data_IF_061679344995
#
_entry.id   IF_061679344995
#
_cell.length_a   1.000
_cell.length_b   1.000
_cell.length_c   1.000
_cell.angle_alpha   90.00
_cell.angle_beta   90.00
_cell.angle_gamma   90.00
#
_symmetry.space_group_name_H-M   'P 1'
#
loop_
_entity.id
_entity.type
_entity.pdbx_description
1 polymer ?
#
# COMPACT_ATOMS: atom_id res chain seq x y z
N UNK A 1 -57.91 -55.88 38.65
CA UNK A 1 -56.90 -55.71 38.76
C UNK A 1 -56.58 -54.63 37.76
N UNK A 2 -56.16 -53.32 38.16
CA UNK A 2 -55.73 -52.69 37.10
C UNK A 2 -54.50 -52.03 37.23
N UNK A 3 -53.57 -52.93 35.98
CA UNK A 3 -52.16 -52.16 35.72
C UNK A 3 -52.04 -50.45 35.27
N UNK A 4 -51.37 -50.15 36.27
CA UNK A 4 -50.95 -48.51 36.37
C UNK A 4 -49.39 -48.87 35.11
N UNK A 5 -49.53 -48.35 33.44
CA UNK A 5 -48.16 -48.03 33.41
C UNK A 5 -47.53 -46.89 33.32
N UNK A 6 -46.44 -46.85 34.41
CA UNK A 6 -45.79 -45.43 34.46
C UNK A 6 -44.99 -45.29 33.52
N UNK A 7 -45.26 -44.02 32.89
CA UNK A 7 -44.46 -43.49 31.25
C UNK A 7 -43.40 -42.91 31.84
N UNK A 8 -42.21 -42.81 31.78
CA UNK A 8 -40.80 -42.63 32.36
C UNK A 8 -40.74 -41.87 31.08
N UNK A 9 -40.67 -40.71 31.31
CA UNK A 9 -40.29 -39.41 30.38
C UNK A 9 -39.14 -38.98 30.79
N UNK A 10 -38.42 -39.59 29.44
CA UNK A 10 -36.50 -38.99 29.30
C UNK A 10 -36.78 -37.48 28.97
N UNK A 11 -36.63 -36.58 29.90
CA UNK A 11 -36.13 -35.41 29.32
C UNK A 11 -34.72 -35.25 28.85
N UNK A 12 -35.11 -35.51 27.68
CA UNK A 12 -33.71 -34.97 26.98
C UNK A 12 -33.02 -33.44 26.84
N UNK A 13 -32.44 -33.20 27.80
CA UNK A 13 -32.39 -31.46 27.77
C UNK A 13 -31.59 -31.45 26.51
N UNK A 14 -31.53 -30.56 25.45
CA UNK A 14 -30.74 -30.09 24.90
C UNK A 14 -29.03 -29.55 25.42
N UNK A 15 -28.25 -30.20 24.88
CA UNK A 15 -26.64 -30.04 25.26
C UNK A 15 -26.81 -28.73 24.93
N UNK A 16 -26.77 -27.76 25.46
CA UNK A 16 -26.02 -26.22 24.68
C UNK A 16 -24.91 -26.55 24.27
N UNK A 17 -24.03 -26.58 23.43
CA UNK A 17 -22.67 -26.11 23.01
C UNK A 17 -22.59 -24.78 23.02
N UNK A 18 -22.10 -24.38 24.38
CA UNK A 18 -21.63 -23.46 24.53
C UNK A 18 -20.23 -22.67 23.74
N UNK A 19 -20.60 -22.04 22.74
CA UNK A 19 -19.78 -21.55 21.71
C UNK A 19 -18.73 -20.98 22.46
N UNK A 20 -17.61 -21.91 22.46
CA UNK A 20 -16.61 -20.34 23.15
C UNK A 20 -16.38 -19.40 22.52
N UNK A 21 -16.71 -18.43 23.74
CA UNK A 21 -16.52 -17.23 23.85
C UNK A 21 -15.29 -16.49 24.15
N UNK A 22 -14.99 -16.24 22.43
CA UNK A 22 -13.49 -15.33 22.15
C UNK A 22 -13.24 -14.33 23.06
N UNK A 23 -12.42 -14.08 23.58
CA UNK A 23 -12.27 -12.92 24.82
C UNK A 23 -12.02 -11.92 23.30
N UNK A 24 -12.19 -10.32 23.69
CA UNK A 24 -12.57 -9.73 23.04
C UNK A 24 -10.59 -9.12 22.27
N UNK A 25 -10.21 -9.25 23.66
CA UNK A 25 -8.66 -9.07 23.13
C UNK A 25 -8.36 -10.29 21.67
N UNK A 26 -8.78 -10.92 21.46
CA UNK A 26 -8.43 -11.94 20.34
C UNK A 26 -8.77 -11.07 19.29
N UNK A 27 -9.81 -10.82 19.32
CA UNK A 27 -10.36 -9.48 18.09
C UNK A 27 -9.45 -8.13 17.49
N UNK A 28 -8.56 -8.09 18.62
CA UNK A 28 -7.30 -6.98 18.40
C UNK A 28 -6.24 -7.52 18.59
N UNK A 29 -5.63 -8.68 18.51
CA UNK A 29 -4.40 -9.31 18.65
C UNK A 29 -4.08 -8.72 17.09
N UNK A 30 -2.70 -8.01 16.67
CA UNK A 30 -1.89 -7.92 16.06
C UNK A 30 -2.01 -9.32 15.13
N UNK A 31 -2.13 -9.95 13.71
CA UNK A 31 -1.78 -10.70 12.67
C UNK A 31 -0.43 -11.37 13.12
N UNK A 32 -0.24 -12.52 12.64
CA UNK A 32 1.24 -13.24 13.18
C UNK A 32 1.99 -12.93 11.69
N UNK A 33 1.36 -12.37 10.69
CA UNK A 33 1.76 -11.97 9.17
C UNK A 33 1.14 -11.33 8.74
N UNK A 34 1.42 -9.94 8.35
CA UNK A 34 0.50 -8.81 7.36
C UNK A 34 1.39 -8.70 6.15
N UNK A 35 0.46 -7.98 4.78
CA UNK A 35 0.99 -7.71 3.77
C UNK A 35 1.92 -8.04 2.85
N UNK A 36 1.66 -9.34 2.56
CA UNK A 36 2.50 -10.52 2.06
C UNK A 36 2.67 -9.88 0.60
N UNK A 37 3.67 -9.88 0.29
CA UNK A 37 4.41 -9.76 -1.09
C UNK A 37 5.40 -10.64 -1.83
N UNK A 38 5.35 -11.15 -2.87
CA UNK A 38 6.12 -12.17 -3.59
C UNK A 38 7.13 -11.04 -4.03
N UNK A 39 8.91 -11.46 -4.30
CA UNK A 39 9.65 -10.87 -4.83
C UNK A 39 9.36 -11.22 -6.34
N UNK A 40 9.94 -9.91 -6.91
CA UNK A 40 9.13 -10.41 -8.78
C UNK A 40 9.90 -11.59 -9.08
N UNK A 41 10.85 -12.49 -9.04
CA UNK A 41 10.95 -13.61 -9.39
C UNK A 41 10.65 -14.76 -9.05
N UNK A 42 9.28 -14.23 -7.94
CA UNK A 42 8.85 -15.62 -7.04
C UNK A 42 9.56 -16.25 -5.90
N UNK A 43 10.56 -16.08 -6.34
CA UNK A 43 11.43 -17.18 -4.95
C UNK A 43 10.98 -16.79 -3.49
N UNK A 44 10.91 -15.51 -3.24
CA UNK A 44 10.84 -15.15 -2.07
C UNK A 44 9.41 -14.35 -1.41
N UNK A 45 9.05 -14.42 -0.35
CA UNK A 45 7.86 -14.08 0.31
C UNK A 45 8.25 -12.77 1.14
N UNK A 46 7.96 -11.46 0.90
CA UNK A 46 8.18 -10.74 2.59
C UNK A 46 6.84 -10.52 3.26
N UNK A 47 6.71 -10.14 4.17
CA UNK A 47 5.48 -9.72 5.36
C UNK A 47 6.18 -8.93 6.30
N UNK A 48 5.30 -8.49 6.69
CA UNK A 48 5.40 -7.68 8.26
C UNK A 48 4.71 -8.52 9.72
N UNK A 49 6.11 -8.87 10.19
CA UNK A 49 5.63 -9.69 11.38
C UNK A 49 5.77 -8.67 12.79
N UNK A 50 5.34 -9.01 13.67
CA UNK A 50 5.29 -8.50 15.07
C UNK A 50 6.72 -8.74 15.82
N UNK A 51 7.68 -8.00 15.44
CA UNK A 51 9.22 -8.30 16.91
C UNK A 51 8.14 -7.55 18.10
N UNK A 52 8.48 -8.55 19.49
CA UNK A 52 8.53 -8.28 20.38
C UNK A 52 9.53 -7.69 20.76
N UNK A 53 9.25 -5.59 21.31
CA UNK A 53 10.67 -5.29 21.95
C UNK A 53 10.59 -5.31 23.25
N UNK A 54 11.53 -5.84 23.74
CA UNK A 54 11.48 -5.93 25.33
C UNK A 54 11.94 -4.80 26.07
N UNK A 55 10.96 -4.34 26.77
CA UNK A 55 11.61 -3.15 27.86
C UNK A 55 12.99 -2.70 28.12
N UNK A 56 13.41 -3.69 28.45
CA UNK A 56 14.95 -3.22 28.84
C UNK A 56 15.79 -3.13 27.26
N UNK A 57 15.63 -3.34 26.19
CA UNK A 57 16.55 -3.00 25.43
C UNK A 57 15.95 -1.83 24.82
N UNK A 58 14.75 -0.84 24.86
CA UNK A 58 14.98 0.56 24.44
C UNK A 58 15.03 1.48 25.77
N UNK A 59 16.45 2.09 25.22
CA UNK A 59 16.91 3.24 26.53
C UNK A 59 15.92 3.83 26.76
N UNK A 60 14.82 4.59 25.98
CA UNK A 60 14.14 5.67 26.55
C UNK A 60 13.23 4.70 27.95
N UNK A 61 13.01 3.34 27.67
CA UNK A 61 12.17 2.35 28.31
C UNK A 61 13.00 1.97 29.73
N UNK A 62 14.21 2.21 30.02
CA UNK A 62 14.94 1.42 30.95
C UNK A 62 14.63 1.85 32.32
N UNK A 63 14.23 3.07 32.59
CA UNK A 63 13.99 3.94 33.95
C UNK A 63 12.77 4.53 34.38
N UNK A 64 11.66 4.60 33.15
CA UNK A 64 10.28 5.34 33.34
C UNK A 64 9.40 4.50 33.21
N UNK A 65 8.79 4.71 34.43
CA UNK A 65 6.53 4.60 33.91
C UNK A 65 6.23 5.43 33.55
N UNK A 66 6.49 4.68 32.08
CA UNK A 66 6.03 5.51 30.87
C UNK A 66 3.96 5.54 30.25
N UNK A 67 3.62 5.21 31.51
CA UNK A 67 2.02 5.12 31.61
C UNK A 67 1.85 6.30 31.34
N UNK A 68 1.16 6.86 30.16
CA UNK A 68 0.24 7.71 30.02
C UNK A 68 -1.80 7.39 30.05
N UNK A 69 -1.69 8.74 30.81
CA UNK A 69 -3.29 8.27 31.29
C UNK A 69 -3.82 8.69 29.25
N UNK A 70 -4.58 7.82 28.94
CA UNK A 70 -5.52 7.99 27.83
C UNK A 70 -6.90 8.10 28.18
N UNK A 71 -7.71 8.42 27.66
CA UNK A 71 -9.33 9.08 28.00
C UNK A 71 -10.08 7.30 28.02
N UNK A 72 -8.97 6.31 27.32
CA UNK A 72 -9.53 5.09 27.35
C UNK A 72 -8.63 3.93 28.38
N UNK A 73 -7.80 4.44 29.14
CA UNK A 73 -7.00 3.83 30.30
C UNK A 73 -5.93 4.13 30.73
N UNK A 74 -5.01 3.14 30.60
CA UNK A 74 -3.28 3.71 30.71
C UNK A 74 -2.70 2.36 29.50
N UNK A 75 -1.98 3.36 29.08
CA UNK A 75 -1.15 2.14 27.46
C UNK A 75 0.00 2.77 28.31
N UNK A 76 0.64 1.14 28.04
CA UNK A 76 2.49 1.16 28.35
C UNK A 76 2.94 1.02 27.22
N UNK A 77 3.55 2.40 26.41
CA UNK A 77 3.95 2.14 25.23
C UNK A 77 5.49 1.07 24.65
N UNK A 78 5.65 0.52 26.17
CA UNK A 78 6.96 -0.14 26.03
C UNK A 78 7.05 -0.97 25.57
N UNK A 79 6.01 -2.21 25.90
CA UNK A 79 5.68 -2.77 25.96
C UNK A 79 4.93 -3.58 24.22
N UNK A 80 4.73 -2.49 23.61
CA UNK A 80 4.37 -3.05 21.89
C UNK A 80 5.18 -3.72 21.20
N UNK A 81 4.52 -4.52 20.45
CA UNK A 81 5.21 -5.18 19.56
C UNK A 81 5.51 -3.60 18.23
N UNK A 82 6.88 -4.53 17.80
CA UNK A 82 7.01 -3.72 16.29
C UNK A 82 6.86 -4.28 15.09
N UNK A 83 6.48 -3.94 14.05
CA UNK A 83 6.00 -4.58 12.94
C UNK A 83 7.18 -4.36 12.37
N UNK A 84 7.59 -5.27 11.58
CA UNK A 84 9.60 -5.08 11.12
C UNK A 84 9.23 -7.11 9.62
N UNK A 85 9.55 -6.14 8.48
CA UNK A 85 9.79 -7.38 7.54
C UNK A 85 10.92 -8.62 7.97
N UNK A 86 9.99 -9.44 7.56
CA UNK A 86 11.05 -11.29 7.29
C UNK A 86 10.39 -11.26 5.81
N UNK A 87 11.58 -11.46 5.68
CA UNK A 87 11.92 -12.13 4.41
C UNK A 87 11.94 -13.64 4.45
N UNK A 88 10.78 -14.70 3.58
CA UNK A 88 10.85 -16.42 3.73
C UNK A 88 11.56 -16.67 2.17
N UNK A 89 12.12 -17.45 2.38
CA UNK A 89 12.50 -18.11 1.05
C UNK A 89 11.85 -19.52 0.99
N UNK A 90 10.91 -19.70 -0.46
CA UNK A 90 10.33 -20.20 -0.85
C UNK A 90 11.09 -21.62 -1.60
N UNK A 91 11.99 -21.28 -2.34
CA UNK A 91 12.63 -22.48 -2.48
C UNK A 91 13.64 -23.07 -1.19
N UNK A 92 13.02 -22.90 -0.14
CA UNK A 92 13.83 -24.19 0.79
C UNK A 92 13.24 -25.38 0.78
N UNK A 93 14.57 -26.12 1.29
CA UNK A 93 14.15 -27.74 0.68
C UNK A 93 13.46 -28.76 1.86
N UNK A 94 13.11 -27.69 2.75
CA UNK A 94 12.58 -28.05 4.11
C UNK A 94 10.79 -28.67 3.35
N UNK A 95 10.58 -29.80 3.81
CA UNK A 95 9.30 -30.26 3.36
C UNK A 95 8.02 -30.04 3.91
N UNK A 96 8.23 -29.36 5.55
CA UNK A 96 6.99 -28.65 5.71
C UNK A 96 6.73 -27.02 4.79
N UNK A 97 8.09 -26.49 3.99
CA UNK A 97 7.93 -25.20 3.85
C UNK A 97 7.14 -25.64 1.90
N UNK A 98 7.87 -26.79 1.49
CA UNK A 98 7.06 -27.34 0.24
C UNK A 98 5.86 -27.56 0.24
N UNK A 99 5.33 -28.06 1.19
CA UNK A 99 3.91 -28.17 1.44
C UNK A 99 3.04 -26.91 1.80
N UNK A 100 3.52 -25.86 1.39
CA UNK A 100 3.12 -24.27 1.74
C UNK A 100 3.19 -23.98 3.13
N UNK A 101 3.57 -24.45 4.04
CA UNK A 101 3.88 -24.23 5.42
C UNK A 101 4.61 -22.80 5.50
N UNK A 102 4.50 -21.51 5.05
CA UNK A 102 5.55 -20.41 4.93
C UNK A 102 6.28 -20.48 6.35
N UNK A 103 5.96 -20.49 7.74
CA UNK A 103 6.24 -20.29 9.15
C UNK A 103 7.86 -21.87 9.17
N UNK A 104 7.61 -22.50 7.99
CA UNK A 104 8.66 -23.92 8.35
C UNK A 104 9.80 -23.61 7.25
N UNK A 105 9.83 -22.13 6.45
CA UNK A 105 10.83 -21.95 5.44
C UNK A 105 11.88 -21.33 6.15
N UNK A 106 13.16 -21.24 5.65
CA UNK A 106 13.92 -19.94 6.08
C UNK A 106 13.43 -19.11 5.92
N UNK A 107 14.02 -18.16 7.24
CA UNK A 107 13.72 -16.91 6.81
C UNK A 107 14.85 -16.10 7.51
N UNK A 108 14.58 -14.55 6.85
CA UNK A 108 15.52 -13.71 7.39
C UNK A 108 14.60 -12.18 7.85
N UNK A 109 15.46 -11.75 8.73
CA UNK A 109 14.86 -10.53 9.17
C UNK A 109 15.27 -9.43 8.77
N UNK A 110 14.84 -9.17 7.63
CA UNK A 110 15.63 -7.75 6.92
C UNK A 110 15.77 -6.84 8.02
N UNK A 111 14.93 -6.54 8.49
CA UNK A 111 14.54 -4.92 9.07
C UNK A 111 14.59 -5.38 10.74
N UNK A 112 15.16 -4.69 11.85
CA UNK A 112 14.89 -4.96 13.50
C UNK A 112 14.51 -3.46 13.76
N UNK A 113 13.35 -2.95 13.68
CA UNK A 113 12.97 -1.40 14.33
C UNK A 113 12.32 -1.38 15.66
N UNK A 114 12.93 -0.59 16.18
CA UNK A 114 12.73 -1.07 17.80
C UNK A 114 11.68 0.20 18.14
N UNK A 115 11.85 0.99 17.39
CA UNK A 115 11.28 2.68 17.91
C UNK A 115 10.26 3.12 17.29
N UNK A 116 9.65 2.58 15.94
CA UNK A 116 8.93 2.73 14.91
C UNK A 116 8.21 1.23 14.40
N UNK A 117 7.43 1.77 13.67
CA UNK A 117 6.84 0.20 13.11
C UNK A 117 7.15 0.74 11.56
N UNK A 118 7.51 -0.31 10.38
CA UNK A 118 7.43 -0.59 9.13
C UNK A 118 6.22 -0.50 8.62
N UNK A 119 5.72 1.08 8.14
CA UNK A 119 4.19 1.47 7.83
C UNK A 119 3.41 0.54 6.67
N UNK A 120 4.45 0.23 5.28
CA UNK A 120 4.19 -0.67 4.29
C UNK A 120 5.81 -0.72 3.76
N UNK A 121 5.62 -2.02 3.23
CA UNK A 121 6.89 -1.85 2.44
C UNK A 121 6.43 -2.47 0.82
N UNK A 122 7.28 -2.52 -0.69
CA UNK A 122 7.00 -3.36 -1.85
C UNK A 122 9.00 -3.25 -2.28
N UNK A 123 8.53 -4.22 -2.77
CA UNK A 123 9.82 -4.62 -3.38
C UNK A 123 10.19 -4.16 -4.55
N UNK A 124 11.37 -3.38 -5.18
CA UNK A 124 11.77 -2.96 -5.91
C UNK A 124 12.68 -3.54 -7.07
N UNK A 125 13.14 -4.66 -6.82
CA UNK A 125 13.88 -5.64 -7.62
C UNK A 125 13.60 -6.98 -6.80
N UNK A 126 14.64 -7.92 -7.30
CA UNK A 126 14.84 -9.05 -6.18
C UNK A 126 15.90 -9.28 -5.50
N UNK A 127 16.27 -8.38 -5.60
CA UNK A 127 17.40 -8.17 -4.20
C UNK A 127 16.54 -7.16 -3.06
N UNK A 128 15.81 -6.43 -3.18
CA UNK A 128 15.97 -4.73 -2.37
C UNK A 128 14.79 -4.50 -2.29
N UNK A 129 14.31 -4.46 -1.00
CA UNK A 129 12.85 -4.02 -0.42
C UNK A 129 13.14 -2.26 -0.15
N UNK A 130 11.91 -1.72 -1.02
CA UNK A 130 11.71 -0.58 -0.27
C UNK A 130 10.28 -0.22 1.03
N UNK A 131 10.74 0.35 2.28
CA UNK A 131 9.88 0.89 2.94
C UNK A 131 9.80 1.93 3.70
N UNK A 132 9.12 2.09 3.81
CA UNK A 132 8.20 3.26 4.71
C UNK A 132 8.10 3.14 6.45
N UNK A 133 8.61 4.16 7.45
CA UNK A 133 8.09 3.91 8.85
C UNK A 133 7.22 4.97 9.01
N UNK A 134 6.33 4.25 9.92
CA UNK A 134 5.33 5.29 10.70
C UNK A 134 4.83 4.98 12.24
N UNK A 135 4.52 6.11 13.04
CA UNK A 135 4.37 5.99 14.32
C UNK A 135 3.36 4.98 14.61
N UNK A 136 3.11 5.01 15.76
CA UNK A 136 2.04 4.25 16.59
C UNK A 136 0.83 5.06 16.24
N UNK A 137 -0.41 4.51 15.42
CA UNK A 137 -1.31 5.06 15.02
C UNK A 137 -2.63 5.07 16.42
N UNK A 138 -1.97 4.22 17.23
CA UNK A 138 -2.39 4.20 18.70
C UNK A 138 -2.61 5.60 19.44
N UNK A 139 -1.58 6.52 18.82
CA UNK A 139 -1.67 8.02 19.67
C UNK A 139 -2.73 8.98 19.28
N UNK A 140 -3.62 8.72 18.55
CA UNK A 140 -4.76 9.73 18.23
C UNK A 140 -4.49 11.10 17.83
N UNK A 141 -3.39 11.33 17.82
CA UNK A 141 -2.50 12.63 17.48
C UNK A 141 -2.00 12.82 16.08
N UNK A 142 -3.47 12.24 14.95
CA UNK A 142 -2.92 12.47 13.88
C UNK A 142 -2.98 13.82 13.31
N UNK A 143 -2.04 14.61 13.66
CA UNK A 143 -2.02 16.50 13.61
C UNK A 143 -0.39 16.66 12.05
N UNK A 144 -0.18 15.97 11.95
CA UNK A 144 0.55 16.48 10.85
C UNK A 144 0.98 15.35 10.32
N UNK A 145 0.83 15.50 9.08
CA UNK A 145 1.20 13.99 8.01
C UNK A 145 2.61 14.68 7.50
N UNK A 146 3.36 14.35 8.54
CA UNK A 146 5.34 14.36 8.46
C UNK A 146 5.20 13.71 7.20
N UNK A 147 6.39 14.12 6.24
CA UNK A 147 6.39 13.21 5.03
C UNK A 147 7.47 12.18 5.57
N UNK A 148 6.72 11.05 5.44
CA UNK A 148 7.15 9.33 5.85
C UNK A 148 8.58 9.61 4.94
N UNK A 149 9.48 8.88 5.76
CA UNK A 149 10.87 8.85 5.48
C UNK A 149 10.87 7.74 4.52
N UNK A 150 11.62 6.97 3.65
CA UNK A 150 11.69 6.18 2.68
C UNK A 150 13.45 5.62 2.85
N UNK A 151 13.35 4.70 3.24
CA UNK A 151 14.14 3.70 3.04
C UNK A 151 14.01 2.30 2.11
N UNK A 152 15.24 1.63 2.21
CA UNK A 152 15.75 0.64 1.07
C UNK A 152 16.77 -0.10 1.86
N UNK A 153 16.40 -1.74 2.12
CA UNK A 153 16.99 -2.67 2.31
C UNK A 153 17.40 -3.98 1.62
N UNK A 154 18.73 -4.25 1.26
CA UNK A 154 18.42 -5.84 0.49
C UNK A 154 17.37 -6.89 1.45
N UNK A 155 17.30 -8.16 0.39
CA UNK A 155 16.87 -9.10 0.65
C UNK A 155 17.43 -10.00 2.23
N UNK A 156 18.66 -10.42 2.54
CA UNK A 156 19.48 -10.24 3.03
C UNK A 156 20.26 -9.26 4.10
N UNK A 157 19.10 -8.68 4.86
CA UNK A 157 19.30 -7.60 5.92
C UNK A 157 20.67 -6.44 5.25
N UNK A 158 21.49 -6.61 4.52
CA UNK A 158 22.61 -5.96 3.84
C UNK A 158 22.27 -4.28 3.06
N UNK A 159 23.28 -3.71 3.49
CA UNK A 159 22.77 -2.28 2.46
C UNK A 159 21.63 -1.56 2.87
N UNK A 160 21.38 -1.58 4.48
CA UNK A 160 20.29 -0.79 4.75
C UNK A 160 20.76 0.69 4.25
N UNK A 161 19.35 1.76 3.79
CA UNK A 161 19.97 3.41 2.70
C UNK A 161 18.40 3.98 3.52
N UNK A 162 18.95 5.00 4.09
CA UNK A 162 17.89 6.11 4.18
C UNK A 162 17.92 6.82 2.84
N UNK A 163 17.12 6.68 1.78
CA UNK A 163 16.62 7.41 0.86
C UNK A 163 16.04 8.27 0.90
N UNK A 164 15.29 9.14 1.54
CA UNK A 164 14.35 10.40 1.75
C UNK A 164 14.33 10.64 3.38
N UNK A 165 14.60 11.10 3.85
CA UNK A 165 14.66 12.07 4.99
C UNK A 165 12.70 12.31 5.64
N UNK A 166 12.56 12.02 6.69
CA UNK A 166 11.43 12.57 7.25
C UNK A 166 11.37 14.12 6.65
N UNK A 167 10.55 14.41 6.76
CA UNK A 167 10.39 15.83 6.54
C UNK A 167 8.78 16.88 7.54
N UNK A 168 9.46 17.10 8.70
CA UNK A 168 8.68 17.32 9.82
C UNK A 168 8.38 19.38 9.79
N UNK A 169 6.46 19.19 9.76
CA UNK A 169 6.26 20.19 9.50
C UNK A 169 6.16 21.41 10.66
N UNK A 170 6.70 20.47 12.02
CA UNK A 170 6.83 21.25 12.92
C UNK A 170 7.91 22.17 13.11
N UNK A 171 8.76 21.76 12.44
CA UNK A 171 10.59 22.25 12.51
C UNK A 171 10.86 22.91 10.62
N UNK A 172 9.99 22.77 9.85
CA UNK A 172 9.96 23.52 8.40
C UNK A 172 8.57 23.69 8.05
N UNK A 173 8.71 25.32 7.29
CA UNK A 173 8.11 25.41 6.90
C UNK A 173 7.58 25.01 5.66
N UNK A 174 7.72 24.03 4.94
CA UNK A 174 7.48 23.40 4.19
C UNK A 174 8.19 21.58 4.11
N UNK A 175 7.08 21.17 4.24
CA UNK A 175 6.80 19.90 4.11
C UNK A 175 7.06 19.16 2.72
N UNK A 176 8.18 18.62 2.17
CA UNK A 176 8.89 17.67 1.28
C UNK A 176 8.23 16.22 1.43
N UNK A 177 7.20 16.23 0.18
CA UNK A 177 6.56 15.07 0.27
C UNK A 177 7.81 14.42 -1.14
N UNK A 178 7.01 13.20 -0.82
CA UNK A 178 8.21 11.98 -2.06
C UNK A 178 7.40 10.82 -1.94
N UNK A 179 6.30 10.80 -3.41
CA UNK A 179 5.65 9.57 -3.46
C UNK A 179 6.04 8.73 -4.68
N UNK A 180 6.30 7.38 -4.75
CA UNK A 180 6.42 6.48 -5.26
C UNK A 180 5.68 6.80 -6.66
N UNK A 181 5.78 7.09 -8.18
CA UNK A 181 5.44 7.14 -9.03
C UNK A 181 5.17 5.48 -9.96
N UNK A 182 6.18 5.11 -10.27
CA UNK A 182 6.61 3.92 -10.70
C UNK A 182 7.43 3.39 -10.76
N UNK A 183 7.81 1.61 -10.45
CA UNK A 183 8.94 0.74 -10.06
C UNK A 183 9.92 0.53 -10.99
N UNK A 184 9.67 1.38 -12.68
CA UNK A 184 10.91 0.83 -13.35
C UNK A 184 11.16 -0.50 -13.62
N UNK A 185 10.11 -1.44 -13.62
CA UNK A 185 10.23 -3.27 -13.78
C UNK A 185 11.64 -3.61 -14.23
N UNK A 186 11.58 -2.51 -15.73
CA UNK A 186 13.25 -2.83 -16.56
C UNK A 186 14.55 -2.26 -16.05
N UNK A 187 14.85 -1.55 -15.19
CA UNK A 187 15.72 -0.79 -14.50
C UNK A 187 15.87 -0.93 -13.17
N UNK A 188 16.78 -1.98 -12.59
CA UNK A 188 16.94 -2.53 -11.26
C UNK A 188 17.65 -1.55 -10.33
N UNK A 189 17.76 0.26 -11.00
CA UNK A 189 18.86 0.41 -9.76
C UNK A 189 17.85 1.80 -9.67
N UNK A 190 16.37 2.37 -10.49
CA UNK A 190 15.74 3.43 -10.34
C UNK A 190 14.13 3.51 -10.28
N UNK A 191 13.63 4.06 -9.54
CA UNK A 191 12.17 4.25 -9.68
C UNK A 191 12.12 5.24 -9.99
N UNK A 192 11.07 5.88 -10.27
CA UNK A 192 10.33 7.37 -10.59
C UNK A 192 9.68 7.82 -9.51
N UNK A 193 9.87 8.50 -8.93
CA UNK A 193 8.86 9.40 -8.13
C UNK A 193 8.87 10.69 -8.00
N UNK A 194 7.23 11.20 -7.49
CA UNK A 194 6.36 12.92 -7.31
C UNK A 194 7.39 13.39 -6.46
N UNK A 195 7.89 14.46 -6.27
CA UNK A 195 8.32 14.87 -5.18
C UNK A 195 7.73 16.52 -5.04
N UNK A 196 7.65 17.15 -4.22
CA UNK A 196 7.33 19.00 -4.37
C UNK A 196 8.11 19.82 -3.71
N UNK A 197 9.74 19.54 -3.91
CA UNK A 197 10.56 20.31 -3.13
C UNK A 197 10.80 21.98 -3.97
N UNK A 198 10.50 21.63 -4.86
CA UNK A 198 10.97 23.24 -5.61
C UNK A 198 9.37 24.31 -5.59
N UNK A 199 8.47 23.49 -5.42
CA UNK A 199 6.89 24.53 -5.12
C UNK A 199 5.97 23.29 -4.51
N UNK A 200 5.23 24.29 -3.18
CA UNK A 200 4.87 23.44 -2.07
C UNK A 200 3.50 22.49 -3.06
N UNK A 201 2.65 22.85 -3.58
CA UNK A 201 1.79 22.21 -4.21
C UNK A 201 2.07 21.50 -5.73
N UNK A 202 3.36 21.70 -5.98
CA UNK A 202 3.34 21.13 -7.32
C UNK A 202 4.46 19.91 -7.09
N UNK A 203 3.89 19.01 -7.96
CA UNK A 203 4.98 17.86 -7.87
C UNK A 203 5.96 17.95 -9.22
N UNK A 204 7.18 18.11 -9.14
CA UNK A 204 8.03 17.61 -10.11
C UNK A 204 8.12 15.98 -10.27
N UNK A 205 8.52 14.94 -11.56
CA UNK A 205 8.65 13.72 -11.19
C UNK A 205 10.47 13.58 -11.36
N UNK A 206 10.98 12.97 -10.45
CA UNK A 206 12.72 12.55 -10.66
C UNK A 206 12.36 10.99 -11.01
N UNK A 207 13.59 10.61 -11.25
CA UNK A 207 14.33 9.45 -11.49
C UNK A 207 15.61 9.05 -9.87
N UNK A 208 15.03 8.40 -8.77
CA UNK A 208 15.87 7.99 -8.11
C UNK A 208 16.52 6.86 -7.77
N UNK A 209 17.86 6.83 -7.24
CA UNK A 209 18.74 5.59 -7.60
C UNK A 209 18.19 5.22 -6.50
N UNK A 210 17.73 3.74 -6.01
CA UNK A 210 17.32 3.39 -4.62
C UNK A 210 18.83 2.44 -4.00
N UNK A 211 19.88 2.81 -4.37
CA UNK A 211 20.91 2.74 -3.65
C UNK A 211 21.42 3.56 -3.05
N UNK A 212 21.44 4.70 -3.63
CA UNK A 212 21.92 5.79 -3.19
C UNK A 212 21.45 6.97 -2.31
N UNK A 213 19.78 7.05 -2.99
CA UNK A 213 19.47 8.06 -2.89
C UNK A 213 19.45 9.31 -3.76
N UNK A 214 20.44 9.16 -4.75
CA UNK A 214 19.98 10.28 -5.68
C UNK A 214 19.29 10.50 -6.76
N UNK A 215 18.67 12.07 -6.74
CA UNK A 215 17.71 12.06 -7.26
C UNK A 215 18.05 12.86 -8.68
N UNK A 216 17.71 12.71 -10.05
CA UNK A 216 17.49 13.13 -11.24
C UNK A 216 15.93 13.88 -11.23
N UNK A 217 16.04 14.82 -11.66
CA UNK A 217 14.80 15.13 -11.88
C UNK A 217 14.44 15.20 -14.08
N UNK A 218 13.45 14.43 -13.79
CA UNK A 218 12.89 14.43 -15.22
C UNK A 218 12.50 15.49 -15.60
N UNK A 219 11.29 15.95 -15.72
CA UNK A 219 10.09 17.13 -15.85
C UNK A 219 9.92 17.43 -14.95
N UNK A 220 9.51 19.08 -15.21
CA UNK A 220 8.89 20.06 -14.32
C UNK A 220 6.85 19.79 -14.98
N UNK A 221 6.08 20.12 -14.02
CA UNK A 221 4.86 20.43 -14.25
C UNK A 221 5.05 21.66 -15.34
N UNK A 222 3.59 21.01 -16.67
CA UNK A 222 3.65 22.28 -17.82
C UNK A 222 2.60 23.09 -16.96
N UNK A 223 1.99 22.86 -15.90
CA UNK A 223 1.30 23.99 -15.40
C UNK A 223 0.66 23.26 -13.50
N UNK A 224 -0.05 23.88 -13.38
CA UNK A 224 -0.91 23.36 -11.85
C UNK A 224 -1.04 21.55 -11.68
N UNK A 225 0.03 20.57 -12.09
CA UNK A 225 -0.32 19.30 -12.09
C UNK A 225 -0.64 18.64 -10.61
N UNK A 226 -1.59 17.81 -10.79
CA UNK A 226 -1.79 17.21 -9.17
C UNK A 226 -1.79 15.71 -9.39
N UNK A 227 -1.52 14.78 -10.61
CA UNK A 227 -1.41 13.36 -10.38
C UNK A 227 -0.11 13.60 -12.20
N UNK A 228 0.34 12.28 -12.43
CA UNK A 228 1.21 11.47 -13.15
C UNK A 228 1.15 10.43 -13.58
N UNK A 229 0.93 10.18 -14.65
CA UNK A 229 1.17 8.30 -14.99
C UNK A 229 2.39 8.30 -15.92
N UNK A 230 2.99 7.60 -15.73
CA UNK A 230 4.03 6.99 -16.50
C UNK A 230 4.26 5.69 -16.96
N UNK A 231 4.56 5.24 -18.41
CA UNK A 231 4.05 4.35 -19.11
C UNK A 231 5.26 3.11 -18.48
N UNK A 232 5.23 1.80 -18.62
CA UNK A 232 6.67 0.22 -18.48
C UNK A 232 7.62 1.20 -18.39
N UNK A 233 8.40 1.56 -19.64
CA UNK A 233 9.49 1.80 -20.28
C UNK A 233 9.89 3.03 -19.17
N UNK A 234 9.11 3.81 -18.48
CA UNK A 234 9.13 5.45 -17.43
C UNK A 234 8.88 6.39 -18.45
N UNK A 235 8.70 6.40 -19.28
CA UNK A 235 8.37 7.90 -20.23
C UNK A 235 6.98 8.65 -19.79
N UNK A 236 6.62 9.53 -19.48
CA UNK A 236 5.71 10.62 -18.63
C UNK A 236 5.12 10.75 -19.82
N UNK A 237 3.63 10.04 -19.96
CA UNK A 237 2.83 10.21 -20.72
C UNK A 237 1.54 10.60 -20.69
N UNK A 238 1.15 11.02 -19.31
CA UNK A 238 0.32 11.68 -18.81
C UNK A 238 0.41 12.66 -17.29
N UNK A 239 -0.12 13.59 -17.17
CA UNK A 239 -0.75 14.67 -16.47
C UNK A 239 -2.13 15.48 -16.00
N UNK A 240 -2.05 15.16 -14.59
CA UNK A 240 -3.33 15.62 -14.36
C UNK A 240 -3.73 16.75 -13.58
N UNK A 241 -4.16 18.12 -14.52
CA UNK A 241 -3.76 19.46 -13.71
C UNK A 241 -5.08 19.70 -13.34
N UNK A 242 -5.04 20.59 -12.18
CA UNK A 242 -6.15 21.27 -11.52
C UNK A 242 -5.74 22.82 -11.21
N UNK A 243 -6.67 23.43 -11.63
CA UNK A 243 -6.73 24.75 -11.33
C UNK A 243 -7.51 25.01 -10.15
N UNK A 244 -6.32 25.73 -9.05
CA UNK A 244 -7.03 25.78 -7.78
C UNK A 244 -8.08 27.00 -7.46
N UNK A 245 -8.19 28.03 -8.57
CA UNK A 245 -8.85 28.66 -8.88
C UNK A 245 -10.17 28.53 -9.40
N UNK A 246 -10.54 27.14 -9.79
CA UNK A 246 -11.59 27.19 -10.38
C UNK A 246 -12.48 26.79 -9.91
N UNK A 247 -14.10 27.42 -9.39
CA UNK A 247 -14.81 27.05 -8.89
C UNK A 247 -15.53 25.55 -8.83
N UNK A 248 -15.46 25.09 -9.88
CA UNK A 248 -15.81 23.69 -10.29
C UNK A 248 -15.08 22.68 -10.16
N UNK A 249 -13.60 22.56 -9.67
CA UNK A 249 -12.40 21.46 -9.32
C UNK A 249 -12.47 21.25 -10.88
N UNK A 250 -12.53 21.82 -11.83
CA UNK A 250 -11.97 20.87 -13.27
C UNK A 250 -10.93 20.64 -13.52
N UNK A 251 -10.52 19.15 -13.57
CA UNK A 251 -9.52 18.33 -14.48
C UNK A 251 -9.34 18.04 -15.68
N UNK A 252 -8.21 18.98 -15.93
CA UNK A 252 -7.48 18.75 -17.30
C UNK A 252 -6.86 17.60 -17.82
N UNK A 253 -6.95 16.48 -18.54
CA UNK A 253 -6.02 15.23 -18.47
C UNK A 253 -5.27 15.93 -19.75
N UNK A 254 -3.68 15.84 -19.63
CA UNK A 254 -2.60 15.98 -20.60
C UNK A 254 -2.28 15.23 -20.65
N UNK A 255 -1.96 14.79 -21.94
CA UNK A 255 -1.33 13.27 -22.67
C UNK A 255 -0.24 13.41 -23.64
N UNK A 256 0.59 13.12 -24.00
CA UNK A 256 2.25 13.01 -24.76
C UNK A 256 1.95 11.73 -24.97
N UNK A 257 3.09 11.20 -26.52
CA UNK A 257 3.37 10.13 -26.79
C UNK A 257 4.74 9.50 -26.87
N UNK A 258 5.87 10.64 -26.37
CA UNK A 258 6.86 10.63 -25.62
C UNK A 258 7.28 11.37 -24.93
N UNK A 259 8.82 11.28 -24.88
CA UNK A 259 9.59 12.90 -23.93
C UNK A 259 9.78 13.87 -24.93
N UNK A 260 9.40 13.93 -26.53
CA UNK A 260 9.81 15.05 -27.21
C UNK A 260 8.85 15.41 -27.57
N UNK A 261 7.84 14.58 -27.78
CA UNK A 261 6.40 14.84 -27.52
C UNK A 261 5.91 16.30 -27.17
N UNK A 262 4.86 17.57 -27.69
CA UNK A 262 4.04 18.17 -27.02
C UNK A 262 2.79 17.57 -26.14
N UNK A 263 2.44 18.29 -25.18
CA UNK A 263 1.33 18.06 -24.54
C UNK A 263 0.03 18.20 -25.03
N UNK A 264 -0.67 17.39 -24.84
CA UNK A 264 -2.11 17.66 -25.78
C UNK A 264 -3.46 17.36 -24.67
N UNK A 265 -3.82 17.87 -24.59
CA UNK A 265 -5.34 18.01 -24.01
C UNK A 265 -6.07 17.02 -24.38
N UNK A 266 -6.50 16.02 -23.91
CA UNK A 266 -7.16 14.71 -24.62
C UNK A 266 -8.67 14.42 -23.86
N UNK A 267 -8.47 15.17 -22.55
CA UNK A 267 -10.26 15.29 -21.54
C UNK A 267 -9.96 15.96 -20.90
N UNK A 268 -11.29 16.26 -20.10
CA UNK A 268 -11.57 17.40 -19.63
C UNK A 268 -12.71 16.96 -18.67
N UNK A 269 -13.19 16.83 -16.97
CA UNK A 269 -14.16 16.83 -16.28
C UNK A 269 -14.06 17.90 -15.08
N UNK A 270 -15.45 17.91 -14.78
CA UNK A 270 -15.90 18.91 -13.92
C UNK A 270 -16.22 18.05 -12.42
N UNK A 271 -15.35 18.71 -11.13
CA UNK A 271 -16.45 18.44 -9.96
C UNK A 271 -15.03 16.99 -9.56
N UNK A 272 -15.33 16.47 -7.95
CA UNK A 272 -14.21 15.78 -7.34
C UNK A 272 -14.83 14.48 -7.57
N UNK A 273 -15.86 14.16 -8.05
CA UNK A 273 -16.22 12.69 -8.01
C UNK A 273 -16.67 11.83 -9.48
N UNK A 274 -16.57 12.70 -10.20
CA UNK A 274 -16.60 12.63 -11.78
C UNK A 274 -15.73 12.41 -12.74
N UNK A 275 -14.56 11.08 -12.95
CA UNK A 275 -13.97 10.80 -13.99
C UNK A 275 -13.40 9.74 -13.97
N UNK A 276 -11.82 9.79 -14.44
CA UNK A 276 -11.35 8.71 -14.60
C UNK A 276 -9.47 8.65 -14.24
N UNK A 277 -9.05 7.65 -13.65
CA UNK A 277 -7.69 7.65 -12.96
C UNK A 277 -6.84 6.54 -13.94
N UNK A 278 -5.27 6.91 -14.43
CA UNK A 278 -4.48 5.98 -14.78
C UNK A 278 -4.57 4.60 -13.95
N UNK A 279 -4.54 3.59 -13.85
CA UNK A 279 -3.67 2.64 -13.04
C UNK A 279 -2.33 1.88 -13.26
N UNK A 280 -1.67 1.66 -14.74
CA UNK A 280 -1.03 1.22 -15.52
C UNK A 280 -1.44 1.53 -17.09
N UNK A 281 -0.40 0.79 -17.62
CA UNK A 281 -0.16 0.68 -19.02
C UNK A 281 -0.38 -0.81 -19.74
N UNK A 282 -1.06 -1.18 -20.85
CA UNK A 282 -0.86 -2.07 -21.44
C UNK A 282 0.79 -2.58 -22.06
N UNK A 283 1.08 -3.73 -22.28
CA UNK A 283 2.54 -4.01 -22.36
C UNK A 283 3.03 -3.76 -23.68
N UNK A 284 2.45 -3.13 -24.63
CA UNK A 284 2.75 -2.15 -25.72
C UNK A 284 2.68 -1.11 -25.06
N UNK A 285 2.33 -0.04 -24.20
CA UNK A 285 2.48 0.90 -23.64
C UNK A 285 1.40 1.93 -24.91
N UNK A 286 0.57 1.35 -25.74
CA UNK A 286 -0.41 1.94 -26.86
C UNK A 286 -1.59 2.44 -26.29
N UNK A 287 -2.13 1.92 -24.93
CA UNK A 287 -3.46 1.79 -24.20
C UNK A 287 -3.02 2.08 -22.75
N UNK A 288 -3.86 2.84 -21.54
CA UNK A 288 -4.13 2.81 -20.44
C UNK A 288 -5.16 2.11 -19.53
N UNK A 289 -5.08 1.30 -18.57
CA UNK A 289 -6.29 0.81 -17.76
C UNK A 289 -6.14 2.05 -16.95
N UNK A 290 -7.76 2.31 -16.89
CA UNK A 290 -8.01 2.85 -16.34
C UNK A 290 -9.35 2.90 -15.33
N UNK A 291 -9.07 3.33 -13.87
CA UNK A 291 -10.68 3.29 -13.05
C UNK A 291 -11.17 4.58 -13.35
N UNK A 292 -12.64 4.58 -13.62
CA UNK A 292 -13.66 5.13 -13.94
C UNK A 292 -14.84 4.88 -13.60
N UNK A 293 -15.48 6.07 -13.25
CA UNK A 293 -17.10 6.33 -12.54
C UNK A 293 -18.13 7.24 -13.33
N UNK A 294 -17.60 7.16 -14.71
CA UNK A 294 -17.94 8.26 -15.66
C UNK A 294 -19.51 7.42 -16.37
N UNK A 295 -20.86 8.69 -16.04
CA UNK A 295 -21.76 7.85 -16.38
C UNK A 295 -22.57 7.19 -14.85
N UNK A 296 -21.90 6.41 -14.24
CA UNK A 296 -22.20 5.35 -13.38
C UNK A 296 -21.75 5.71 -11.53
N UNK A 297 -22.40 5.34 -10.62
CA UNK A 297 -21.76 5.73 -9.22
C UNK A 297 -20.71 5.22 -8.41
N UNK A 298 -20.15 4.25 -9.39
CA UNK A 298 -19.30 3.21 -8.52
C UNK A 298 -18.07 3.16 -10.00
N UNK A 299 -16.60 2.94 -8.94
CA UNK A 299 -15.31 2.62 -10.21
C UNK A 299 -15.64 1.77 -10.36
N UNK A 300 -15.42 1.59 -12.05
CA UNK A 300 -15.43 0.10 -12.78
C UNK A 300 -13.21 0.06 -13.51
N UNK A 301 -13.31 -1.01 -13.65
CA UNK A 301 -11.95 -1.20 -14.61
C UNK A 301 -12.35 -0.66 -15.89
N UNK A 302 -11.49 0.31 -16.43
CA UNK A 302 -11.61 0.09 -18.12
C UNK A 302 -10.17 0.31 -19.15
N UNK A 303 -9.76 0.16 -20.33
CA UNK A 303 -9.23 0.93 -21.25
C UNK A 303 -9.39 2.05 -21.87
N UNK A 304 -8.58 2.93 -21.57
CA UNK A 304 -8.48 3.91 -22.84
C UNK A 304 -7.58 4.32 -23.59
N UNK A 305 -8.23 4.51 -24.40
CA UNK A 305 -7.24 4.37 -26.23
C UNK A 305 -7.07 5.65 -26.64
N UNK A 306 -6.07 6.61 -26.17
CA UNK A 306 -5.80 7.70 -26.46
C UNK A 306 -5.76 8.12 -28.35
N UNK A 307 -5.85 7.32 -29.06
CA UNK A 307 -5.91 7.92 -30.46
C UNK A 307 -7.09 8.00 -30.98
N UNK A 308 -7.97 7.44 -29.88
CA UNK A 308 -9.69 7.10 -30.21
C UNK A 308 -10.76 8.10 -29.14
N UNK A 309 -9.88 8.63 -28.13
CA UNK A 309 -10.55 9.36 -26.79
C UNK A 309 -11.53 8.38 -26.25
N UNK A 310 -11.53 6.80 -26.48
CA UNK A 310 -12.42 6.11 -25.77
C UNK A 310 -12.28 5.32 -24.66
N UNK A 311 -13.09 5.01 -24.03
CA UNK A 311 -12.75 3.85 -22.57
C UNK A 311 -13.85 2.73 -23.33
N UNK A 312 -13.02 1.47 -23.13
CA UNK A 312 -13.42 0.25 -23.14
C UNK A 312 -14.15 -0.15 -21.54
N UNK A 313 -15.08 -0.09 -21.10
CA UNK A 313 -14.96 -1.57 -20.28
C UNK A 313 -14.90 -2.97 -20.02
N UNK A 314 -14.31 -3.08 -19.02
CA UNK A 314 -13.06 -4.40 -18.70
C UNK A 314 -13.77 -5.15 -17.78
N UNK A 315 -14.41 -4.24 -16.61
CA UNK A 315 -14.60 -5.20 -15.14
C UNK A 315 -15.69 -3.91 -14.41
N UNK A 316 -16.60 -4.43 -14.34
CA UNK A 316 -17.67 -3.63 -13.40
C UNK A 316 -18.38 -4.66 -12.42
N UNK A 317 -18.11 -4.32 -11.26
CA UNK A 317 -19.33 -4.97 -10.00
C UNK A 317 -20.51 -4.44 -9.32
N UNK A 318 -21.55 -4.92 -9.92
CA UNK A 318 -22.66 -3.95 -9.30
C UNK A 318 -22.69 -3.56 -7.52
N UNK A 319 -22.56 -2.27 -7.70
CA UNK A 319 -23.11 -1.95 -5.94
C UNK A 319 -21.55 -1.55 -5.61
N UNK A 320 -20.22 -1.75 -5.61
CA UNK A 320 -19.26 -1.37 -5.25
C UNK A 320 -18.06 -1.24 -6.52
N UNK A 321 -16.95 -0.27 -5.66
CA UNK A 321 -15.97 0.37 -6.30
C UNK A 321 -15.08 -1.24 -6.46
N UNK A 322 -14.31 -0.63 -7.94
CA UNK A 322 -13.36 -1.09 -8.42
C UNK A 322 -11.92 -0.53 -7.29
N UNK A 323 -11.08 -1.45 -6.49
CA UNK A 323 -10.15 -0.97 -5.47
C UNK A 323 -8.43 -1.12 -5.82
N UNK A 324 -8.41 -1.79 -6.67
CA UNK A 324 -7.28 -2.16 -6.92
C UNK A 324 -7.22 -3.30 -7.83
N UNK A 325 -5.89 -2.64 -8.90
CA UNK A 325 -5.69 -4.27 -9.87
C UNK A 325 -4.36 -4.25 -9.64
N UNK A 326 -4.19 -5.72 -10.11
CA UNK A 326 -2.31 -6.46 -9.96
C UNK A 326 -2.30 -6.09 -11.14
N UNK A 327 -1.05 -5.88 -11.34
CA UNK A 327 0.03 -6.18 -12.92
C UNK A 327 0.50 -7.60 -12.95
N UNK A 328 1.17 -8.01 -14.18
CA UNK A 328 2.15 -8.73 -14.05
C UNK A 328 3.75 -7.36 -14.20
N UNK A 329 4.51 -7.72 -14.11
CA UNK A 329 5.88 -6.90 -14.54
C UNK A 329 5.91 -5.89 -15.42
N UNK A 330 5.36 -7.02 -16.59
CA UNK A 330 4.83 -6.37 -17.77
C UNK A 330 4.08 -5.45 -18.48
N UNK A 331 2.92 -5.34 -17.30
CA UNK A 331 1.81 -4.40 -17.38
C UNK A 331 0.56 -5.01 -17.91
N UNK A 332 0.52 -6.20 -17.95
CA UNK A 332 -0.79 -7.04 -18.15
C UNK A 332 -2.16 -6.77 -16.74
N UNK A 333 -2.62 -6.56 -16.91
CA UNK A 333 -3.75 -6.56 -15.53
C UNK A 333 -4.32 -8.10 -15.49
N UNK A 334 -3.85 -8.56 -14.21
CA UNK A 334 -4.05 -10.18 -14.04
C UNK A 334 -5.37 -10.27 -12.56
N UNK A 335 -5.45 -9.28 -11.96
CA UNK A 335 -6.50 -9.67 -10.89
C UNK A 335 -6.99 -8.01 -10.94
N UNK A 336 -8.34 -8.24 -10.04
CA UNK A 336 -9.09 -6.81 -9.64
C UNK A 336 -9.68 -7.09 -8.44
N UNK A 337 -9.72 -6.16 -7.15
CA UNK A 337 -9.92 -6.53 -6.60
C UNK A 337 -10.75 -5.05 -5.91
N UNK A 338 -12.34 -5.58 -5.43
CA UNK A 338 -13.41 -4.72 -4.90
C UNK A 338 -13.53 -5.31 -3.69
N UNK A 339 -14.83 -4.55 -3.31
CA UNK A 339 -15.31 -5.14 -1.64
C UNK A 339 -16.80 -5.89 -2.08
N UNK A 340 -16.81 -7.51 -2.10
CA UNK A 340 -18.41 -7.22 -2.08
C UNK A 340 -19.00 -7.14 -0.88
N UNK A 341 -20.16 -6.46 -0.69
CA UNK A 341 -20.94 -6.49 0.30
C UNK A 341 -22.07 -7.57 0.93
N UNK A 342 -21.82 -8.30 -0.27
CA UNK A 342 -23.00 -9.67 -0.04
C UNK A 342 -22.46 -10.81 -0.31
N UNK A 343 -21.33 -10.77 0.68
CA UNK A 343 -20.73 -12.19 1.57
C UNK A 343 -21.28 -12.87 2.27
N UNK A 344 -22.55 -13.25 1.45
CA UNK A 344 -23.21 -14.42 2.61
C UNK A 344 -21.89 -15.57 3.08
N UNK A 345 -21.94 -15.26 4.47
CA UNK A 345 -21.31 -16.48 5.46
C UNK A 345 -21.72 -18.01 4.62
N UNK A 346 -20.68 -18.54 4.16
CA UNK A 346 -20.70 -20.06 3.72
C UNK A 346 -20.40 -20.70 4.50
#
# INVERSE_FOLDING_TARGET
MRHIIAILMLVLSPASFAVDKYPVEHFFKDSAMSQPALSPDGQYLAALTPLNVNRETVSRCKNKTTKRKSRSGTVDFCDVSRRNIVVFKLSDPNPDCQNGIIAKCERIRVTQLRSQNVAGFTWVNNDRIMFQTGGDQLNGVTGAIDSIGIYAVNKDSTQAKQLVKPSDAVTNTKVIQTIPLSLLPFDPEHILVMRNDRKRYQFDVYRMNIYTGKFKRLIAPPGPVVGWAADNDGVIRLAAMQDENSLNYETQIMYRDDDDSEWQEIDRFEGLQNGWGVTGFTEDNSKMYVTTNLGQDTYSLGIFDPETGTIEDLFENEGTDVRNIGFTPTGEAITVLYNDINTKPQ
#
